data_IF_956969657950
#
_entry.id   IF_956969657950
#
_cell.length_a   1.000
_cell.length_b   1.000
_cell.length_c   1.000
_cell.angle_alpha   90.00
_cell.angle_beta   90.00
_cell.angle_gamma   90.00
#
_symmetry.space_group_name_H-M   'P 1'
#
loop_
_entity.id
_entity.type
_entity.pdbx_description
1 polymer ?
#
# COMPACT_ATOMS: atom_id res chain seq x y z
N UNK A 1 5.52 38.33 9.01
CA UNK A 1 4.14 37.36 8.49
C UNK A 1 4.56 35.55 7.97
N UNK A 2 4.32 35.17 8.70
CA UNK A 2 4.67 33.59 8.73
C UNK A 2 3.77 33.30 7.52
N UNK A 3 3.84 32.49 6.68
CA UNK A 3 2.93 31.87 5.62
C UNK A 3 2.83 30.53 6.21
N UNK A 4 1.93 30.36 6.31
CA UNK A 4 1.32 28.70 6.71
C UNK A 4 1.47 28.32 5.44
N UNK A 5 2.19 26.82 4.93
CA UNK A 5 1.35 26.08 3.79
C UNK A 5 1.80 24.81 3.70
N UNK A 6 2.04 24.08 2.60
CA UNK A 6 2.78 22.82 2.53
C UNK A 6 3.52 23.04 0.93
N UNK A 7 4.74 22.64 1.43
CA UNK A 7 5.79 22.07 0.50
C UNK A 7 5.93 20.75 -0.06
N UNK A 8 5.71 20.82 -1.50
CA UNK A 8 5.38 19.50 -2.29
C UNK A 8 6.64 19.76 -3.31
N UNK A 9 7.80 18.29 -3.70
CA UNK A 9 8.84 18.05 -3.99
C UNK A 9 8.38 17.15 -5.26
N UNK A 10 8.06 18.01 -6.54
CA UNK A 10 7.44 17.32 -8.03
C UNK A 10 8.56 17.25 -9.12
N UNK A 11 8.86 16.19 -10.00
CA UNK A 11 9.58 16.52 -10.72
C UNK A 11 10.97 17.47 -10.78
N UNK A 12 11.68 16.98 -9.69
CA UNK A 12 12.80 18.14 -9.16
C UNK A 12 12.48 19.75 -8.86
N UNK A 13 11.18 20.00 -8.80
CA UNK A 13 11.04 21.20 -8.28
C UNK A 13 10.10 21.18 -7.19
N UNK A 14 10.68 22.25 -6.02
CA UNK A 14 9.80 22.70 -4.89
C UNK A 14 8.45 23.42 -5.03
N UNK A 15 7.13 22.66 -4.86
CA UNK A 15 6.05 23.75 -4.89
C UNK A 15 5.40 23.97 -3.65
N UNK A 16 5.18 25.26 -3.64
CA UNK A 16 4.53 25.59 -2.05
C UNK A 16 3.35 25.80 -2.65
N UNK A 17 2.56 25.17 -1.22
CA UNK A 17 0.99 25.24 -1.01
C UNK A 17 0.39 26.19 -0.07
N UNK A 18 0.07 27.23 -0.01
CA UNK A 18 -0.39 28.42 0.86
C UNK A 18 -1.64 27.35 1.66
N UNK A 19 -2.03 27.48 3.10
CA UNK A 19 -2.33 26.58 3.83
C UNK A 19 -4.08 26.61 3.01
N UNK A 20 -4.80 27.57 2.91
CA UNK A 20 -6.11 27.91 2.02
C UNK A 20 -6.09 27.99 0.56
N UNK A 21 -5.09 27.49 -0.26
CA UNK A 21 -4.91 27.29 -1.62
C UNK A 21 -5.44 26.15 -2.10
N UNK A 22 -6.32 25.75 -3.24
CA UNK A 22 -6.81 24.85 -3.95
C UNK A 22 -5.65 24.21 -4.90
N UNK A 23 -4.79 24.92 -5.06
CA UNK A 23 -3.71 24.16 -5.69
C UNK A 23 -2.48 25.05 -5.45
N UNK A 24 -1.17 24.17 -5.85
CA UNK A 24 0.32 24.73 -5.57
C UNK A 24 0.17 26.16 -6.71
N UNK A 25 0.41 27.24 -5.76
CA UNK A 25 0.88 28.51 -6.36
C UNK A 25 2.33 29.19 -6.90
N UNK A 26 3.59 28.15 -6.58
CA UNK A 26 4.96 28.71 -6.79
C UNK A 26 5.78 27.64 -6.47
N UNK A 27 6.39 27.88 -7.69
CA UNK A 27 7.82 27.03 -7.75
C UNK A 27 9.10 27.76 -7.17
N UNK A 28 9.62 27.02 -6.08
CA UNK A 28 10.60 27.54 -5.13
C UNK A 28 12.11 27.53 -6.42
N UNK A 29 13.08 28.20 -5.99
CA UNK A 29 14.33 28.26 -6.39
C UNK A 29 14.65 27.08 -5.20
N UNK A 30 16.45 26.94 -5.55
CA UNK A 30 16.99 26.19 -4.93
C UNK A 30 17.68 26.72 -3.52
N UNK A 31 17.90 28.20 -3.51
CA UNK A 31 18.26 28.82 -2.21
C UNK A 31 16.94 29.10 -1.47
N UNK A 32 16.16 29.35 -2.14
CA UNK A 32 14.94 29.62 -1.20
C UNK A 32 14.22 28.35 -1.15
N UNK A 33 14.66 27.02 -1.09
CA UNK A 33 13.78 25.80 -0.57
C UNK A 33 15.38 25.96 0.90
N UNK A 34 16.78 25.93 0.87
CA UNK A 34 17.36 26.06 1.56
C UNK A 34 16.77 27.29 2.95
N UNK A 35 16.38 28.35 2.72
CA UNK A 35 16.15 29.45 3.21
C UNK A 35 14.89 28.87 4.27
N UNK A 36 14.02 27.96 3.60
CA UNK A 36 13.36 27.73 3.97
C UNK A 36 12.93 26.28 4.89
N UNK A 37 13.94 25.68 4.80
CA UNK A 37 13.87 24.80 5.74
C UNK A 37 14.79 25.03 6.82
N UNK A 38 15.42 26.04 6.78
CA UNK A 38 15.79 26.40 8.21
C UNK A 38 14.90 27.21 8.88
N UNK A 39 13.99 27.83 8.42
CA UNK A 39 13.18 28.86 9.25
C UNK A 39 12.21 27.80 9.38
N UNK A 40 11.49 26.79 8.57
CA UNK A 40 10.50 25.78 9.27
C UNK A 40 10.35 24.80 10.21
N UNK A 41 12.29 24.31 10.11
CA UNK A 41 12.66 22.69 10.97
C UNK A 41 11.68 21.84 10.69
N UNK A 42 11.99 21.89 9.31
CA UNK A 42 11.72 20.38 8.18
C UNK A 42 13.18 19.45 8.67
N UNK A 43 12.27 18.53 9.56
CA UNK A 43 13.73 17.31 9.01
C UNK A 43 14.03 16.35 7.98
N UNK A 44 15.04 16.54 7.21
CA UNK A 44 15.20 15.97 5.86
C UNK A 44 14.43 14.58 6.25
N UNK A 45 13.72 14.44 4.77
CA UNK A 45 13.62 13.58 4.10
C UNK A 45 12.47 12.37 4.08
N UNK A 46 11.31 13.37 4.49
CA UNK A 46 9.91 11.89 4.28
C UNK A 46 9.45 13.22 3.06
N UNK A 47 9.52 12.81 1.89
CA UNK A 47 7.81 13.40 1.11
C UNK A 47 6.70 13.03 1.92
N UNK A 48 6.29 14.24 2.68
CA UNK A 48 4.25 14.06 2.67
C UNK A 48 4.31 14.02 1.88
N UNK A 49 3.57 12.77 1.33
CA UNK A 49 3.17 12.02 0.78
C UNK A 49 1.58 12.09 0.78
N UNK A 50 1.31 13.42 0.93
CA UNK A 50 -0.03 13.73 1.15
C UNK A 50 -1.23 12.83 -0.51
N UNK A 51 -0.17 12.31 -1.04
CA UNK A 51 -0.78 11.74 -2.39
C UNK A 51 -2.54 10.91 -1.66
N UNK A 52 -3.01 11.29 -1.90
CA UNK A 52 -4.50 10.08 -2.29
C UNK A 52 -4.29 9.12 -1.69
N UNK A 53 -4.79 7.89 -0.87
CA UNK A 53 -4.01 6.65 -1.06
C UNK A 53 -4.57 6.19 -2.49
N UNK A 54 -4.11 5.23 -3.23
CA UNK A 54 -4.73 3.76 -4.16
C UNK A 54 -5.29 3.19 -3.63
N UNK A 55 -6.85 3.62 -4.15
CA UNK A 55 -8.14 2.60 -3.48
C UNK A 55 -8.41 2.36 -4.63
N UNK A 56 -9.18 0.85 -4.36
CA UNK A 56 -9.55 -0.23 -5.33
C UNK A 56 -11.14 -0.31 -4.86
N UNK A 57 -12.37 -0.35 -5.52
CA UNK A 57 -13.58 -0.01 -5.22
C UNK A 57 -13.72 -1.82 -5.09
N UNK A 58 -14.18 -1.99 -3.62
CA UNK A 58 -14.34 -3.16 -3.53
C UNK A 58 -16.67 -3.16 -2.53
N UNK A 59 -16.81 -4.06 -3.50
CA UNK A 59 -18.17 -4.14 -3.09
C UNK A 59 -18.86 -5.38 -1.95
N UNK A 60 -19.17 -4.56 -1.10
CA UNK A 60 -20.21 -5.37 0.37
C UNK A 60 -21.50 -4.94 0.34
N UNK A 61 -22.19 -5.89 0.64
CA UNK A 61 -23.03 -5.66 1.17
C UNK A 61 -24.13 -4.00 0.94
N UNK A 62 -24.23 -4.13 -0.29
CA UNK A 62 -24.86 -3.44 -1.45
C UNK A 62 -23.88 -1.98 -1.26
N UNK A 63 -23.10 -1.87 -1.03
CA UNK A 63 -22.16 -0.58 -1.26
C UNK A 63 -21.25 -0.82 -1.87
N UNK A 64 -20.45 -0.39 -2.28
CA UNK A 64 -18.90 -0.07 -2.61
C UNK A 64 -18.26 0.93 -1.85
N UNK A 65 -16.96 0.57 -1.36
CA UNK A 65 -16.02 0.83 -0.29
C UNK A 65 -14.59 1.10 -1.21
N UNK A 66 -13.67 2.25 -0.63
CA UNK A 66 -12.56 2.70 -0.70
C UNK A 66 -11.74 1.58 -0.51
N UNK A 67 -11.25 0.98 -1.24
CA UNK A 67 -10.33 -0.41 -0.35
C UNK A 67 -8.20 0.29 -0.91
N UNK A 68 -7.68 0.21 -0.15
CA UNK A 68 -6.61 0.38 0.04
C UNK A 68 -5.61 -1.07 0.36
N UNK A 69 -4.75 -1.63 -0.15
CA UNK A 69 -4.09 -2.66 0.31
C UNK A 69 -2.66 -2.29 0.85
N UNK A 70 -2.38 -2.49 1.72
CA UNK A 70 -1.27 -2.26 2.76
C UNK A 70 -0.34 -3.77 2.48
N UNK A 71 1.17 -3.56 1.72
CA UNK A 71 1.92 -4.93 1.52
C UNK A 71 3.02 -4.95 2.87
N UNK A 72 2.50 -6.05 2.99
CA UNK A 72 3.77 -6.55 4.21
C UNK A 72 4.09 -7.89 4.04
N UNK A 73 5.11 -8.33 5.05
CA UNK A 73 5.46 -9.82 5.25
C UNK A 73 5.08 -10.12 6.72
N UNK A 74 4.88 -11.74 6.65
CA UNK A 74 4.67 -12.28 7.88
C UNK A 74 6.27 -12.22 8.78
N UNK A 75 5.95 -12.88 9.65
CA UNK A 75 7.54 -13.40 10.78
C UNK A 75 8.25 -13.92 10.18
N UNK A 76 7.70 -15.00 8.99
CA UNK A 76 8.59 -16.11 8.31
C UNK A 76 8.60 -15.24 6.76
N UNK A 77 8.42 -14.12 6.75
CA UNK A 77 8.88 -13.50 5.33
C UNK A 77 7.85 -13.79 3.88
N UNK A 78 6.76 -14.68 4.43
CA UNK A 78 5.47 -14.90 3.53
C UNK A 78 5.09 -13.58 3.87
N UNK A 79 4.33 -13.10 2.15
CA UNK A 79 3.53 -12.09 1.91
C UNK A 79 2.63 -11.93 2.36
N UNK A 80 2.12 -11.18 3.04
CA UNK A 80 1.00 -10.62 3.72
C UNK A 80 0.16 -9.02 3.21
N UNK A 81 -0.77 -9.02 3.15
CA UNK A 81 -1.97 -8.10 3.09
C UNK A 81 -2.97 -7.55 3.49
N UNK A 82 -2.97 -6.59 3.50
CA UNK A 82 -4.11 -5.61 4.68
C UNK A 82 -4.90 -5.52 3.20
N UNK A 83 -6.52 -5.12 3.93
CA UNK A 83 -6.94 -4.18 3.33
C UNK A 83 -7.67 -3.39 4.38
N UNK A 84 -7.50 -1.67 3.79
CA UNK A 84 -7.86 -0.65 4.52
C UNK A 84 -9.16 0.47 3.87
N UNK A 85 -9.98 0.56 4.63
CA UNK A 85 -10.88 1.17 3.81
C UNK A 85 -10.56 2.88 4.46
N UNK A 86 -11.11 3.82 3.07
CA UNK A 86 -10.92 5.04 3.45
C UNK A 86 -12.70 5.95 3.72
N UNK A 87 -13.35 5.51 4.23
CA UNK A 87 -14.59 5.84 4.07
C UNK A 87 -14.59 7.11 4.94
N UNK A 88 -14.41 7.07 5.86
CA UNK A 88 -14.18 7.88 7.07
C UNK A 88 -13.42 9.40 6.77
N UNK A 89 -12.16 9.07 5.95
CA UNK A 89 -11.59 9.75 5.52
C UNK A 89 -9.99 9.55 6.13
N UNK A 90 -10.17 8.69 7.33
CA UNK A 90 -8.99 8.53 7.83
C UNK A 90 -8.78 6.51 7.64
N UNK A 91 -7.88 6.25 7.75
CA UNK A 91 -7.36 4.50 7.28
C UNK A 91 -8.18 3.83 8.26
N UNK A 92 -9.10 2.84 7.99
CA UNK A 92 -9.72 1.99 8.88
C UNK A 92 -9.43 0.35 8.93
N UNK A 93 -8.80 -0.69 9.66
CA UNK A 93 -8.84 -1.86 8.96
C UNK A 93 -10.14 -2.49 8.53
N UNK A 94 -10.06 -3.13 7.56
CA UNK A 94 -10.92 -3.84 6.51
C UNK A 94 -11.23 -4.92 6.89
N UNK A 95 -10.10 -5.66 6.15
CA UNK A 95 -9.89 -6.94 6.50
C UNK A 95 -8.30 -7.46 6.02
N UNK A 96 -7.62 -8.65 6.54
CA UNK A 96 -6.80 -9.24 5.83
C UNK A 96 -6.76 -10.23 4.78
N UNK A 97 -6.69 -9.79 3.71
CA UNK A 97 -6.66 -10.36 2.23
C UNK A 97 -6.15 -12.01 2.36
N UNK A 98 -4.93 -12.09 3.09
CA UNK A 98 -4.27 -13.57 2.75
C UNK A 98 -4.30 -14.08 4.54
N UNK A 99 -3.71 -15.37 4.13
CA UNK A 99 -3.44 -15.77 5.41
C UNK A 99 -2.01 -16.97 5.37
N UNK A 100 -1.51 -16.65 6.37
CA UNK A 100 0.05 -17.27 6.82
C UNK A 100 -0.10 -18.94 7.16
N UNK A 101 -0.88 -19.69 6.43
CA UNK A 101 -0.24 -21.11 6.81
C UNK A 101 0.41 -21.57 6.75
N UNK A 102 1.41 -23.08 7.24
CA UNK A 102 2.69 -23.32 7.26
C UNK A 102 3.77 -23.28 5.94
N UNK A 103 4.83 -23.66 6.45
CA UNK A 103 5.80 -23.36 5.16
C UNK A 103 5.82 -21.98 4.39
N UNK A 104 7.68 -21.88 3.92
CA UNK A 104 7.47 -20.84 3.15
C UNK A 104 6.86 -20.92 1.82
N UNK A 105 6.45 -19.50 1.10
CA UNK A 105 5.78 -19.07 -0.12
C UNK A 105 7.28 -19.10 -1.15
N UNK A 106 6.73 -19.01 -2.40
CA UNK A 106 7.46 -18.62 -3.55
C UNK A 106 7.20 -16.69 -3.38
N UNK A 107 8.30 -16.12 -3.82
CA UNK A 107 7.96 -14.46 -4.21
C UNK A 107 7.03 -14.68 -5.15
N UNK A 108 5.79 -13.39 -4.35
CA UNK A 108 4.99 -13.07 -4.17
C UNK A 108 3.74 -14.17 -4.53
N UNK A 109 3.42 -15.40 -4.13
CA UNK A 109 2.43 -15.94 -3.69
C UNK A 109 2.45 -15.92 -2.19
N UNK A 110 0.17 -16.22 -2.19
CA UNK A 110 -0.09 -15.95 -0.69
C UNK A 110 -1.20 -16.90 -0.98
N UNK A 111 -1.62 -17.74 -0.15
CA UNK A 111 -2.70 -18.08 0.45
C UNK A 111 -4.03 -17.40 0.42
N UNK A 112 -4.81 -17.06 -0.02
CA UNK A 112 -6.16 -16.29 0.23
C UNK A 112 -7.17 -16.54 1.39
N UNK A 113 -7.57 -15.89 2.29
CA UNK A 113 -8.37 -15.92 3.02
C UNK A 113 -9.66 -15.87 2.89
N UNK A 114 -10.59 -17.36 1.96
CA UNK A 114 -11.88 -17.33 1.80
C UNK A 114 -12.46 -17.75 2.77
N UNK A 115 -12.38 -17.88 4.11
CA UNK A 115 -13.02 -17.90 4.90
C UNK A 115 -13.34 -16.77 5.53
N UNK A 116 -12.42 -15.50 5.60
CA UNK A 116 -13.31 -14.41 5.76
C UNK A 116 -13.98 -13.22 4.65
N UNK A 117 -13.53 -13.86 3.47
CA UNK A 117 -14.53 -13.26 2.07
C UNK A 117 -14.40 -14.66 1.12
N UNK A 118 -15.21 -14.98 0.52
CA UNK A 118 -15.77 -15.72 -0.37
C UNK A 118 -15.11 -15.22 -2.11
N UNK A 119 -15.90 -13.80 -1.33
CA UNK A 119 -15.67 -12.94 -3.22
C UNK A 119 -13.87 -12.31 -3.42
N UNK A 120 -12.85 -12.51 -2.39
CA UNK A 120 -11.65 -12.09 -2.62
C UNK A 120 -10.93 -12.71 -3.60
N UNK A 121 -11.03 -14.05 -4.31
CA UNK A 121 -10.75 -14.59 -5.30
C UNK A 121 -11.35 -13.65 -6.83
N UNK A 122 -12.12 -13.37 -6.74
CA UNK A 122 -12.89 -12.72 -7.98
C UNK A 122 -12.80 -11.73 -7.65
N UNK A 123 -12.55 -10.75 -6.59
CA UNK A 123 -12.04 -8.90 -6.71
C UNK A 123 -10.48 -9.13 -7.40
N UNK A 124 -9.67 -9.85 -7.31
CA UNK A 124 -8.12 -10.20 -7.51
C UNK A 124 -8.32 -10.42 -8.73
N UNK A 125 -9.08 -11.44 -9.51
CA UNK A 125 -8.58 -11.45 -10.91
C UNK A 125 -9.21 -9.98 -11.41
N UNK A 126 -10.41 -9.81 -11.38
CA UNK A 126 -11.48 -8.53 -11.88
C UNK A 126 -10.29 -7.54 -11.68
N UNK A 127 -9.38 -7.25 -11.01
CA UNK A 127 -8.53 -6.31 -10.69
C UNK A 127 -7.35 -6.25 -11.48
N UNK A 128 -6.98 -7.10 -11.91
CA UNK A 128 -5.79 -8.02 -12.44
C UNK A 128 -4.56 -8.11 -11.28
N UNK A 129 -4.94 -8.01 -9.88
CA UNK A 129 -4.30 -8.27 -8.68
C UNK A 129 -3.09 -9.27 -8.64
N UNK A 130 -4.07 -10.01 -8.99
CA UNK A 130 -3.21 -12.28 -8.90
C UNK A 130 -3.62 -12.86 -9.82
N UNK A 131 -3.15 -14.23 -9.84
CA UNK A 131 -3.66 -15.15 -10.60
C UNK A 131 -3.48 -16.39 -9.84
N UNK A 132 -4.58 -17.27 -9.89
CA UNK A 132 -4.65 -18.58 -9.23
C UNK A 132 -3.11 -19.47 -9.46
N UNK A 133 -2.68 -20.33 -8.34
CA UNK A 133 -1.72 -20.96 -8.95
C UNK A 133 -2.17 -22.67 -9.14
N UNK A 134 -3.51 -22.93 -9.42
CA UNK A 134 -4.15 -24.08 -9.06
C UNK A 134 -3.66 -24.54 -7.22
N UNK A 135 -2.93 -24.22 -6.83
CA UNK A 135 -2.38 -24.72 -5.51
C UNK A 135 -3.55 -24.24 -4.28
N UNK A 136 -3.92 -25.71 -3.33
CA UNK A 136 -4.87 -25.07 -2.62
C UNK A 136 -3.80 -25.53 -1.04
N UNK A 137 -4.14 -25.18 0.45
CA UNK A 137 -3.85 -26.00 1.42
C UNK A 137 -4.99 -25.68 2.22
N UNK A 138 -5.40 -27.17 3.07
CA UNK A 138 -6.30 -27.02 4.02
C UNK A 138 -5.39 -26.73 5.32
N UNK A 139 -6.41 -25.94 6.03
CA UNK A 139 -6.39 -25.64 7.74
C UNK A 139 -7.43 -25.55 8.72
N UNK A 140 -7.76 -26.69 9.42
CA UNK A 140 -8.64 -27.09 9.87
C UNK A 140 -9.62 -27.76 9.24
N UNK A 141 -11.06 -27.13 8.98
CA UNK A 141 -12.39 -26.92 8.18
C UNK A 141 -12.02 -25.88 6.38
N UNK A 142 -11.13 -25.32 6.45
CA UNK A 142 -11.38 -24.74 5.37
C UNK A 142 -9.66 -25.04 4.44
N UNK A 143 -10.15 -24.77 3.28
CA UNK A 143 -9.07 -25.39 2.07
C UNK A 143 -8.87 -23.89 1.53
N UNK A 144 -7.47 -23.04 1.65
CA UNK A 144 -7.09 -21.89 0.89
C UNK A 144 -6.41 -21.91 -0.40
N UNK A 145 -6.99 -21.07 -1.54
CA UNK A 145 -6.36 -21.33 -2.72
C UNK A 145 -5.09 -20.04 -2.39
N UNK A 146 -4.02 -21.06 -3.64
CA UNK A 146 -2.49 -19.99 -3.30
C UNK A 146 -2.86 -19.47 -4.78
N UNK A 147 -2.59 -17.81 -4.54
CA UNK A 147 -2.45 -16.96 -5.94
C UNK A 147 -1.11 -16.50 -5.85
N UNK A 148 -0.83 -16.03 -6.98
CA UNK A 148 0.67 -15.36 -7.59
C UNK A 148 0.04 -13.99 -7.67
N UNK A 149 0.28 -12.75 -6.94
CA UNK A 149 0.47 -11.40 -6.63
C UNK A 149 0.82 -10.91 -8.37
N UNK A 150 0.59 -9.96 -9.28
CA UNK A 150 1.77 -9.40 -9.90
C UNK A 150 2.55 -8.08 -9.08
N UNK A 151 3.67 -8.32 -9.74
CA UNK A 151 4.61 -7.40 -8.81
C UNK A 151 3.91 -6.39 -9.34
N UNK A 152 4.52 -5.55 -10.61
CA UNK A 152 3.68 -4.66 -10.70
C UNK A 152 2.62 -3.88 -10.40
N UNK A 153 1.40 -4.47 -9.78
CA UNK A 153 0.74 -3.91 -9.39
C UNK A 153 0.96 -3.87 -7.69
N UNK A 154 1.76 -4.76 -7.10
CA UNK A 154 2.14 -4.15 -5.74
C UNK A 154 2.72 -2.78 -5.51
N UNK A 155 3.74 -2.91 -6.38
CA UNK A 155 4.49 -1.65 -6.72
C UNK A 155 3.49 -0.48 -7.41
N UNK A 156 3.26 -0.36 -7.49
CA UNK A 156 1.73 0.87 -7.91
C UNK A 156 1.06 1.36 -6.80
N UNK A 157 0.54 -0.17 -5.82
CA UNK A 157 -0.38 0.11 -4.88
C UNK A 157 0.07 0.60 -3.57
N UNK A 158 0.92 -0.29 -3.28
CA UNK A 158 1.66 0.13 -2.28
C UNK A 158 3.76 -0.16 -2.05
N UNK A 159 4.43 1.02 -2.86
CA UNK A 159 5.70 0.72 -3.21
C UNK A 159 6.43 0.76 -2.03
N UNK A 160 6.25 1.26 -1.02
CA UNK A 160 6.95 1.16 0.41
C UNK A 160 7.00 -0.32 1.25
N UNK A 161 5.43 -0.33 1.11
CA UNK A 161 5.32 -2.09 1.65
C UNK A 161 5.78 -3.07 1.07
N UNK A 162 5.71 -2.95 -0.55
CA UNK A 162 6.51 -4.57 -1.36
C UNK A 162 7.72 -4.07 -0.66
N UNK A 163 8.50 -2.90 -1.20
CA UNK A 163 9.71 -2.83 -1.17
C UNK A 163 10.42 -3.62 0.30
N UNK A 164 9.22 -3.25 1.55
CA UNK A 164 9.58 -3.79 2.68
C UNK A 164 9.75 -5.39 2.66
N UNK A 165 8.79 -5.66 1.88
CA UNK A 165 8.31 -6.90 1.93
C UNK A 165 9.72 -7.84 1.25
N UNK A 166 9.86 -7.25 -0.04
CA UNK A 166 10.97 -7.70 -0.60
C UNK A 166 12.33 -8.08 0.04
N UNK A 167 12.54 -7.05 0.57
CA UNK A 167 14.01 -6.95 1.48
C UNK A 167 14.18 -8.27 2.55
N UNK A 168 12.27 -8.16 3.31
CA UNK A 168 12.25 -9.67 4.51
C UNK A 168 12.57 -10.89 3.53
N UNK A 169 11.82 -11.16 1.87
CA UNK A 169 11.90 -12.20 0.86
C UNK A 169 13.48 -12.69 1.33
N UNK A 170 13.83 -11.50 0.67
CA UNK A 170 15.68 -12.03 0.23
C UNK A 170 16.83 -11.80 1.16
N UNK A 171 15.99 -11.85 2.48
CA UNK A 171 16.87 -11.85 4.19
C UNK A 171 16.71 -13.43 4.18
N UNK A 172 15.08 -13.95 4.40
CA UNK A 172 14.80 -15.21 4.23
C UNK A 172 15.47 -16.11 3.44
N UNK A 173 15.72 -15.83 2.06
CA UNK A 173 16.42 -16.72 1.11
C UNK A 173 17.63 -17.06 1.17
N UNK A 174 18.64 -15.90 1.94
CA UNK A 174 20.37 -15.67 2.62
C UNK A 174 20.54 -16.76 3.38
N UNK A 175 19.62 -16.85 4.32
CA UNK A 175 19.55 -18.02 5.52
C UNK A 175 19.69 -19.40 5.32
#
# INVERSE_FOLDING_TARGET
EQKEGKLLLQDGALLFKPKYAKKYARTLSQSQILSLSWELGVEDGKPDTDAAPVTLPYKKFGATHPIQLQVTSYLNGNLAIQMVTWESGDPEPWATLTVNLPGQRQKDHAFIDTNADSEFPTWLIRHGLAIPTGRTMQSGFCTYPEYRFRANRLQELDPEGYAGYLKNFERRCSA
#
